data_IF_070151564212
#
_entry.id   IF_070151564212
#
_cell.length_a   1.000
_cell.length_b   1.000
_cell.length_c   1.000
_cell.angle_alpha   90.00
_cell.angle_beta   90.00
_cell.angle_gamma   90.00
#
_symmetry.space_group_name_H-M   'P 1'
#
loop_
_entity.id
_entity.type
_entity.pdbx_description
1 polymer ?
#
# COMPACT_ATOMS: atom_id res chain seq x y z
N UNK A 1 27.10 28.14 -16.46
CA UNK A 1 27.43 27.48 -14.68
C UNK A 1 26.21 26.95 -14.43
N UNK A 2 26.24 25.85 -14.21
CA UNK A 2 25.58 24.41 -13.88
C UNK A 2 25.01 25.23 -12.47
N UNK A 3 24.18 25.53 -11.72
CA UNK A 3 23.92 25.56 -10.51
C UNK A 3 23.44 24.30 -9.98
N UNK A 4 23.79 23.20 -10.06
CA UNK A 4 23.85 21.81 -9.73
C UNK A 4 23.66 22.25 -8.06
N UNK A 5 22.54 22.49 -7.50
CA UNK A 5 22.29 21.90 -5.90
C UNK A 5 22.82 20.48 -6.18
N UNK A 6 23.76 20.07 -4.93
CA UNK A 6 23.44 18.39 -4.38
C UNK A 6 21.81 18.04 -3.75
N UNK A 7 21.17 18.36 -4.89
CA UNK A 7 19.34 18.36 -4.65
C UNK A 7 19.48 16.70 -4.26
N UNK A 8 20.10 15.54 -4.55
CA UNK A 8 19.58 14.04 -3.97
C UNK A 8 21.10 14.02 -2.85
N UNK A 9 20.94 14.10 -2.21
CA UNK A 9 20.94 13.38 -0.55
C UNK A 9 20.33 12.46 -0.51
N UNK A 10 20.24 11.01 -0.57
CA UNK A 10 19.74 10.36 -0.31
C UNK A 10 19.66 10.09 1.35
N UNK A 11 18.64 10.31 1.98
CA UNK A 11 18.54 10.07 3.30
C UNK A 11 18.27 9.18 4.02
N UNK A 12 18.78 8.68 4.81
CA UNK A 12 17.98 7.54 5.86
C UNK A 12 16.78 8.50 6.72
N UNK A 13 15.67 7.55 6.57
CA UNK A 13 14.89 8.36 6.86
C UNK A 13 15.10 8.28 8.66
N UNK A 14 15.37 7.21 8.99
CA UNK A 14 15.68 7.45 10.69
C UNK A 14 15.51 9.11 10.97
N UNK A 15 16.62 9.56 10.16
CA UNK A 15 17.44 10.88 10.46
C UNK A 15 16.88 11.79 10.22
N UNK A 16 15.53 11.65 8.91
CA UNK A 16 14.23 12.45 8.83
C UNK A 16 13.67 12.73 9.90
N UNK A 17 12.89 11.26 10.21
CA UNK A 17 12.08 11.07 11.85
C UNK A 17 12.79 11.77 12.87
N UNK A 18 14.12 11.88 12.76
CA UNK A 18 14.78 12.60 13.88
C UNK A 18 15.22 13.99 13.78
N UNK A 19 14.90 14.45 12.46
CA UNK A 19 15.58 16.01 11.80
C UNK A 19 13.56 16.54 12.39
N UNK A 20 12.83 15.72 11.87
CA UNK A 20 11.08 16.45 12.03
C UNK A 20 11.18 16.86 12.95
N UNK A 21 11.65 15.96 14.27
CA UNK A 21 10.97 16.09 15.86
C UNK A 21 12.20 17.11 16.58
N UNK A 22 13.11 17.64 15.70
CA UNK A 22 13.56 18.75 15.76
C UNK A 22 13.53 20.21 14.93
N UNK A 23 12.53 20.00 14.39
CA UNK A 23 11.63 21.23 13.55
C UNK A 23 12.24 21.07 11.87
N UNK A 24 12.81 20.48 11.61
CA UNK A 24 13.35 20.42 10.21
C UNK A 24 12.05 20.31 9.37
N UNK A 25 11.96 21.10 8.00
CA UNK A 25 11.67 20.93 6.91
C UNK A 25 11.75 20.13 5.62
N UNK A 26 10.95 18.90 5.42
CA UNK A 26 11.09 18.23 4.33
C UNK A 26 10.78 18.64 3.31
N UNK A 27 10.86 18.25 1.81
CA UNK A 27 9.85 19.27 0.45
C UNK A 27 9.91 17.93 -0.31
N UNK A 28 9.39 17.62 -1.08
CA UNK A 28 9.08 16.52 -2.48
C UNK A 28 8.48 17.27 -3.18
N UNK A 29 9.45 17.33 -4.52
CA UNK A 29 8.60 18.30 -5.46
C UNK A 29 8.35 17.41 -6.45
N UNK A 30 6.87 16.62 -6.35
CA UNK A 30 6.22 15.55 -7.31
C UNK A 30 5.99 16.59 -8.95
N UNK A 31 6.53 15.52 -10.07
CA UNK A 31 5.98 16.21 -11.08
C UNK A 31 5.03 15.35 -11.74
N UNK A 32 3.89 15.85 -11.81
CA UNK A 32 2.36 14.85 -11.87
C UNK A 32 2.27 14.54 -13.39
N UNK A 33 1.56 13.57 -13.98
CA UNK A 33 1.00 13.19 -15.68
C UNK A 33 2.24 12.71 -16.87
N UNK A 34 3.40 12.38 -15.99
CA UNK A 34 4.42 11.40 -16.62
C UNK A 34 4.16 10.39 -17.24
N UNK A 35 4.19 10.51 -18.80
CA UNK A 35 3.45 9.79 -19.73
C UNK A 35 2.59 10.27 -20.67
N UNK A 36 1.78 11.50 -19.94
CA UNK A 36 0.92 12.03 -20.80
C UNK A 36 0.41 12.25 -22.22
N UNK A 37 1.98 13.43 -22.69
CA UNK A 37 2.65 13.41 -23.98
C UNK A 37 3.83 13.11 -24.34
N UNK A 38 3.99 13.45 -25.01
CA UNK A 38 5.93 13.83 -25.80
C UNK A 38 6.62 15.09 -24.69
N UNK A 39 5.40 16.20 -24.86
CA UNK A 39 5.85 17.52 -24.23
C UNK A 39 6.01 17.58 -22.56
N UNK A 40 5.19 16.89 -22.31
CA UNK A 40 4.92 16.64 -20.66
C UNK A 40 6.23 15.48 -20.45
N UNK A 41 6.21 14.70 -21.14
CA UNK A 41 7.38 13.50 -20.12
C UNK A 41 8.51 14.19 -20.61
N UNK A 42 9.13 14.98 -21.78
CA UNK A 42 10.01 15.56 -22.09
C UNK A 42 10.37 17.17 -21.04
N UNK A 43 9.30 17.65 -20.87
CA UNK A 43 9.18 18.17 -19.67
C UNK A 43 9.15 17.74 -17.81
N UNK A 44 9.03 16.80 -17.62
CA UNK A 44 9.03 16.55 -16.51
C UNK A 44 10.60 15.39 -16.21
N UNK A 45 11.20 14.97 -17.51
CA UNK A 45 12.22 14.44 -17.73
C UNK A 45 13.77 15.50 -17.42
N UNK A 46 13.22 16.77 -18.09
CA UNK A 46 14.00 17.95 -17.77
C UNK A 46 13.96 18.95 -16.57
N UNK A 47 12.44 18.27 -15.95
CA UNK A 47 12.63 18.88 -14.66
C UNK A 47 12.88 18.20 -13.67
N UNK A 48 13.98 17.00 -13.44
CA UNK A 48 14.44 16.16 -13.09
C UNK A 48 15.90 16.43 -13.38
N UNK A 49 16.37 16.66 -14.17
CA UNK A 49 17.94 16.25 -14.56
C UNK A 49 18.24 17.74 -14.59
N UNK A 50 17.94 19.17 -14.88
CA UNK A 50 17.80 20.15 -15.17
C UNK A 50 17.12 21.10 -13.45
N UNK A 51 16.55 20.93 -13.26
CA UNK A 51 15.72 21.24 -12.28
C UNK A 51 15.27 21.16 -11.07
N UNK A 52 14.44 21.17 -10.21
CA UNK A 52 14.06 20.74 -8.54
C UNK A 52 12.95 19.76 -8.35
N UNK A 53 12.69 18.85 -9.40
CA UNK A 53 11.83 17.78 -9.10
C UNK A 53 12.36 16.57 -8.70
N UNK A 54 11.77 15.72 -7.24
CA UNK A 54 12.28 14.94 -6.68
C UNK A 54 11.68 13.64 -7.15
N UNK A 55 10.53 13.70 -7.57
CA UNK A 55 9.71 12.58 -7.87
C UNK A 55 9.02 12.75 -8.96
N UNK A 56 8.77 11.81 -9.34
CA UNK A 56 7.59 11.67 -10.89
C UNK A 56 6.09 10.96 -10.75
N UNK A 57 5.33 11.35 -10.78
CA UNK A 57 3.90 10.24 -11.08
C UNK A 57 3.73 10.00 -12.55
N UNK A 58 3.55 8.75 -12.55
CA UNK A 58 3.47 8.17 -14.23
C UNK A 58 1.99 7.45 -14.89
N UNK A 59 1.51 7.67 -15.17
CA UNK A 59 0.18 7.37 -15.72
C UNK A 59 0.58 6.45 -16.96
N UNK A 60 -0.09 5.10 -16.73
CA UNK A 60 0.48 3.95 -17.44
C UNK A 60 -0.99 3.97 -18.76
N UNK A 61 -1.71 4.64 -18.63
CA UNK A 61 -3.07 4.55 -19.90
C UNK A 61 -2.94 5.91 -20.60
N UNK A 62 -1.78 6.34 -21.04
CA UNK A 62 -1.54 7.67 -22.20
C UNK A 62 -0.54 7.49 -22.91
N UNK A 63 -0.78 7.90 -24.07
CA UNK A 63 -0.16 7.90 -25.25
C UNK A 63 1.38 8.03 -25.57
N UNK A 64 2.13 8.56 -24.09
CA UNK A 64 3.55 8.18 -24.02
C UNK A 64 4.10 7.69 -23.70
N UNK A 65 3.21 6.58 -22.53
CA UNK A 65 3.80 5.94 -21.20
C UNK A 65 4.76 4.89 -21.34
N UNK A 66 4.82 4.28 -22.20
CA UNK A 66 6.01 3.35 -23.15
C UNK A 66 7.35 3.86 -23.09
N UNK A 67 7.07 5.17 -23.36
CA UNK A 67 8.77 5.71 -24.62
C UNK A 67 8.93 6.51 -22.93
N UNK A 68 8.20 7.32 -21.90
CA UNK A 68 8.40 7.61 -20.95
C UNK A 68 9.04 6.90 -19.62
N UNK A 69 7.97 5.46 -19.57
CA UNK A 69 8.66 4.57 -18.91
C UNK A 69 10.07 4.10 -18.80
N UNK A 70 10.38 4.26 -20.35
CA UNK A 70 11.76 3.58 -20.75
C UNK A 70 13.56 4.73 -20.57
N UNK A 71 12.74 6.05 -20.66
CA UNK A 71 13.54 6.93 -20.25
C UNK A 71 13.30 7.11 -18.71
N UNK A 72 12.45 7.15 -17.95
CA UNK A 72 12.96 6.75 -16.49
C UNK A 72 13.68 5.73 -15.78
N UNK A 73 13.38 4.68 -16.57
CA UNK A 73 14.03 2.99 -15.88
C UNK A 73 15.85 3.72 -16.23
N UNK A 74 16.02 3.96 -17.70
CA UNK A 74 17.50 4.68 -18.26
C UNK A 74 17.87 5.29 -17.34
N UNK A 75 17.40 6.80 -16.43
CA UNK A 75 17.44 7.88 -15.75
C UNK A 75 17.79 7.08 -14.52
N UNK A 76 16.75 5.81 -14.05
CA UNK A 76 17.20 5.57 -12.52
C UNK A 76 15.72 7.13 -11.52
N UNK A 77 15.15 7.33 -12.47
CA UNK A 77 13.95 8.42 -11.88
C UNK A 77 13.87 7.67 -10.53
N UNK A 78 12.92 8.75 -9.39
CA UNK A 78 11.97 7.92 -8.46
C UNK A 78 10.77 7.77 -9.27
N UNK A 79 10.13 6.88 -9.30
CA UNK A 79 8.52 7.16 -10.02
C UNK A 79 7.73 6.31 -9.17
N UNK A 80 6.57 7.00 -9.23
CA UNK A 80 5.29 6.67 -8.48
C UNK A 80 4.41 6.30 -9.45
N UNK A 81 3.51 5.78 -9.62
CA UNK A 81 2.16 4.93 -10.19
C UNK A 81 0.71 6.06 -9.77
N UNK A 82 0.68 7.03 -10.54
CA UNK A 82 -0.35 7.61 -11.11
C UNK A 82 -1.90 7.30 -11.75
N UNK A 83 -2.81 6.59 -10.59
CA UNK A 83 -3.95 5.65 -11.21
C UNK A 83 -4.47 6.67 -12.03
N UNK A 84 -5.34 6.46 -12.99
CA UNK A 84 -5.75 7.04 -13.89
C UNK A 84 -7.25 6.15 -13.71
N UNK A 85 -8.62 7.07 -13.82
CA UNK A 85 -9.83 6.37 -13.87
C UNK A 85 -10.76 7.09 -14.28
N UNK A 86 -10.48 8.47 -14.74
CA UNK A 86 -10.83 9.78 -15.42
C UNK A 86 -10.05 10.46 -16.35
N UNK A 87 -10.91 10.57 -17.59
CA UNK A 87 -10.39 10.85 -18.82
C UNK A 87 -10.86 12.62 -19.00
N UNK A 88 -9.72 12.98 -18.18
CA UNK A 88 -9.69 14.97 -18.22
C UNK A 88 -9.74 15.29 -19.51
N UNK A 89 -8.95 14.86 -20.99
CA UNK A 89 -8.43 15.39 -21.80
C UNK A 89 -8.76 14.38 -23.46
N UNK A 90 -9.43 13.56 -23.01
CA UNK A 90 -10.01 12.36 -24.06
C UNK A 90 -8.63 12.08 -24.78
N UNK A 91 -7.77 11.68 -23.96
CA UNK A 91 -6.61 10.16 -24.35
C UNK A 91 -6.33 9.51 -23.67
N UNK A 92 -6.83 9.32 -22.42
CA UNK A 92 -6.98 8.23 -21.65
C UNK A 92 -7.58 6.71 -22.12
N UNK A 93 -7.26 5.58 -22.05
CA UNK A 93 -7.85 4.37 -22.35
C UNK A 93 -7.34 3.55 -21.21
N UNK A 94 -8.53 2.67 -20.66
CA UNK A 94 -7.87 1.30 -20.25
C UNK A 94 -7.36 0.54 -20.43
N UNK A 95 -6.41 0.10 -19.75
CA UNK A 95 -5.37 -0.98 -19.89
C UNK A 95 -5.92 -2.60 -20.76
N UNK A 96 -7.42 -2.28 -19.99
CA UNK A 96 -8.72 -3.80 -19.89
C UNK A 96 -9.37 -3.71 -21.61
N UNK A 97 -9.45 -2.59 -21.60
CA UNK A 97 -10.29 -1.92 -22.49
C UNK A 97 -11.78 -2.32 -22.32
N UNK A 98 -12.50 -3.15 -23.13
CA UNK A 98 -13.96 -3.39 -23.50
C UNK A 98 -14.83 -4.21 -21.79
N UNK A 99 -13.43 -4.56 -21.25
CA UNK A 99 -13.21 -5.46 -19.49
C UNK A 99 -13.93 -4.84 -18.66
N UNK A 100 -14.03 -3.23 -18.84
CA UNK A 100 -14.11 -2.56 -17.96
C UNK A 100 -14.78 -1.59 -18.61
N UNK A 101 -16.14 -2.13 -19.07
CA UNK A 101 -17.18 -0.96 -19.69
C UNK A 101 -17.54 0.21 -18.68
N UNK A 102 -17.80 -0.55 -17.13
CA UNK A 102 -18.45 0.63 -16.55
C UNK A 102 -17.59 1.74 -16.76
N UNK A 103 -16.29 1.80 -16.45
CA UNK A 103 -14.89 3.11 -16.08
C UNK A 103 -15.17 3.95 -17.72
N UNK A 104 -15.79 3.11 -18.77
CA UNK A 104 -15.73 3.89 -19.94
C UNK A 104 -16.59 4.86 -20.66
N UNK A 105 -16.89 5.19 -21.73
CA UNK A 105 -17.40 5.91 -22.42
C UNK A 105 -17.70 5.36 -23.54
N UNK A 106 -18.94 6.19 -24.73
CA UNK A 106 -18.80 5.44 -25.48
C UNK A 106 -18.16 4.49 -26.50
N UNK A 107 -16.82 5.72 -26.43
CA UNK A 107 -15.73 5.93 -27.54
C UNK A 107 -14.42 4.92 -26.70
N UNK A 108 -14.83 4.00 -25.97
CA UNK A 108 -13.90 3.12 -24.55
C UNK A 108 -12.79 4.14 -24.07
N UNK A 109 -12.90 5.42 -24.21
CA UNK A 109 -12.30 6.38 -23.07
C UNK A 109 -12.25 6.15 -21.67
N UNK A 110 -11.96 6.83 -20.48
CA UNK A 110 -12.30 6.74 -19.24
C UNK A 110 -13.25 7.73 -19.59
N UNK A 111 -14.29 8.09 -18.47
CA UNK A 111 -15.32 8.61 -18.14
C UNK A 111 -14.93 10.21 -17.34
N UNK A 112 -14.99 10.96 -18.05
CA UNK A 112 -14.79 12.56 -17.53
C UNK A 112 -15.33 12.64 -16.02
N UNK A 113 -14.28 13.29 -15.25
CA UNK A 113 -14.63 13.63 -14.26
C UNK A 113 -16.19 13.58 -13.17
N UNK A 114 -16.63 14.83 -13.80
CA UNK A 114 -18.13 14.69 -13.73
C UNK A 114 -18.93 13.08 -14.17
N UNK A 115 -18.90 12.63 -14.78
CA UNK A 115 -19.51 11.37 -15.34
C UNK A 115 -18.89 10.13 -14.43
N UNK A 116 -17.93 10.31 -14.33
CA UNK A 116 -17.28 9.22 -13.18
C UNK A 116 -17.93 9.33 -11.80
N UNK A 117 -18.11 10.81 -11.20
CA UNK A 117 -18.96 11.02 -10.12
C UNK A 117 -19.93 10.51 -9.87
N UNK A 118 -21.02 10.94 -10.83
CA UNK A 118 -22.50 10.50 -11.39
C UNK A 118 -22.14 9.23 -10.90
N UNK A 119 -21.75 8.39 -11.65
CA UNK A 119 -21.99 6.91 -11.71
C UNK A 119 -21.25 6.47 -10.13
N UNK A 120 -20.09 6.78 -9.92
CA UNK A 120 -19.96 6.34 -8.62
C UNK A 120 -20.89 6.45 -7.45
N UNK A 121 -21.43 7.82 -7.27
CA UNK A 121 -22.61 8.04 -6.50
C UNK A 121 -24.01 7.28 -6.85
N UNK A 122 -24.07 6.89 -8.00
CA UNK A 122 -25.20 5.86 -8.40
C UNK A 122 -25.21 4.58 -8.33
N UNK A 123 -24.09 4.46 -7.97
CA UNK A 123 -23.51 2.62 -8.07
C UNK A 123 -23.69 2.10 -9.32
N UNK A 124 -23.48 2.80 -10.27
CA UNK A 124 -22.84 2.47 -12.25
C UNK A 124 -21.91 2.30 -11.70
N UNK A 125 -20.89 2.60 -11.27
CA UNK A 125 -19.00 1.92 -11.43
C UNK A 125 -19.20 0.44 -10.88
N UNK A 126 -18.33 -0.43 -11.53
CA UNK A 126 -18.78 -1.88 -10.88
C UNK A 126 -17.04 -1.76 -10.33
N UNK A 127 -16.94 -1.95 -9.11
CA UNK A 127 -16.07 -1.88 -8.08
C UNK A 127 -14.67 -2.52 -8.40
N UNK A 128 -15.33 -3.92 -8.96
CA UNK A 128 -14.21 -5.13 -9.45
C UNK A 128 -13.37 -5.00 -10.96
N UNK A 129 -14.30 -4.13 -11.65
CA UNK A 129 -13.65 -3.51 -13.06
C UNK A 129 -12.42 -2.24 -12.49
N UNK A 130 -13.01 -1.49 -11.86
CA UNK A 130 -11.98 -0.46 -11.15
C UNK A 130 -11.09 -1.02 -10.26
N UNK A 131 -11.29 -2.05 -9.55
CA UNK A 131 -9.67 -3.20 -8.83
C UNK A 131 -8.84 -3.49 -9.86
N UNK A 132 -9.65 -4.41 -10.96
CA UNK A 132 -8.89 -4.98 -11.53
C UNK A 132 -8.00 -3.90 -12.83
N UNK A 133 -8.61 -2.98 -13.12
CA UNK A 133 -8.15 -1.78 -14.14
C UNK A 133 -6.94 -1.04 -13.10
N UNK A 134 -7.03 -0.79 -12.05
CA UNK A 134 -5.77 -0.07 -11.18
C UNK A 134 -4.37 -0.96 -10.61
N UNK A 135 -4.92 -2.68 -10.64
CA UNK A 135 -3.77 -3.59 -10.56
C UNK A 135 -3.35 -3.65 -11.75
N UNK A 136 -4.26 -3.62 -13.26
CA UNK A 136 -3.59 -3.24 -14.25
C UNK A 136 -2.41 -2.45 -14.57
N UNK A 137 -2.56 -1.30 -13.93
CA UNK A 137 -2.01 -0.25 -14.34
C UNK A 137 -0.42 -0.39 -13.36
N UNK A 138 -0.55 -0.89 -12.04
CA UNK A 138 0.41 -1.16 -11.34
C UNK A 138 1.36 -1.98 -11.84
N UNK A 139 0.64 -3.42 -12.17
CA UNK A 139 1.64 -4.45 -12.54
C UNK A 139 2.42 -4.15 -14.09
N UNK A 140 1.47 -3.19 -15.25
CA UNK A 140 2.18 -2.89 -15.92
C UNK A 140 3.51 -1.62 -15.76
N UNK A 141 3.35 -1.16 -14.82
CA UNK A 141 4.37 -0.07 -14.40
C UNK A 141 5.84 -1.10 -13.70
N UNK A 142 5.41 -2.12 -13.32
CA UNK A 142 6.20 -3.29 -12.61
C UNK A 142 6.94 -4.05 -13.91
N UNK A 143 5.98 -4.63 -15.04
CA UNK A 143 6.45 -5.22 -16.29
C UNK A 143 7.84 -4.29 -16.78
N UNK A 144 7.25 -2.65 -17.08
CA UNK A 144 8.40 -2.17 -17.78
C UNK A 144 9.44 -1.95 -17.36
N UNK A 145 9.64 -2.56 -15.66
CA UNK A 145 10.49 -2.68 -15.09
C UNK A 145 11.07 -1.33 -13.95
N UNK A 146 10.18 -0.80 -13.81
CA UNK A 146 10.42 0.45 -12.77
C UNK A 146 10.22 0.18 -11.47
N UNK A 147 11.03 0.93 -10.68
CA UNK A 147 11.63 0.39 -9.41
C UNK A 147 10.51 1.30 -8.26
N UNK A 148 9.42 1.37 -8.56
CA UNK A 148 8.49 2.31 -8.11
C UNK A 148 8.71 2.57 -6.52
N UNK A 149 8.35 3.86 -6.31
CA UNK A 149 7.93 4.74 -5.08
C UNK A 149 6.72 5.42 -4.28
N UNK A 150 6.50 4.97 -4.97
CA UNK A 150 4.67 6.01 -4.30
C UNK A 150 3.71 5.65 -5.44
N UNK A 151 2.45 5.55 -4.39
CA UNK A 151 1.02 5.57 -5.25
C UNK A 151 0.61 6.82 -5.14
N UNK A 152 -0.17 7.51 -6.17
CA UNK A 152 -1.47 8.40 -5.96
C UNK A 152 -2.05 8.39 -6.86
N UNK A 153 -2.77 9.41 -7.30
CA UNK A 153 -3.88 9.52 -8.07
C UNK A 153 -4.26 10.51 -9.37
N UNK A 154 -4.56 10.35 -10.30
CA UNK A 154 -4.96 11.42 -11.35
C UNK A 154 -6.30 11.98 -10.77
N UNK A 155 -6.46 13.21 -10.53
CA UNK A 155 -7.18 14.39 -9.59
C UNK A 155 -7.63 14.25 -8.76
N UNK A 156 -6.76 12.89 -7.77
CA UNK A 156 -7.00 12.95 -6.26
C UNK A 156 -8.44 11.51 -6.60
N UNK A 157 -8.29 11.13 -7.09
CA UNK A 157 -10.02 9.79 -6.90
C UNK A 157 -9.44 8.86 -6.17
N UNK A 158 -8.12 8.62 -5.59
CA UNK A 158 -8.45 7.90 -4.00
C UNK A 158 -8.76 8.34 -3.10
N UNK A 159 -8.76 9.83 -2.84
CA UNK A 159 -8.97 10.76 -1.71
C UNK A 159 -10.53 10.74 -1.69
N UNK A 160 -11.34 11.22 -2.77
CA UNK A 160 -12.83 11.09 -3.08
C UNK A 160 -13.62 10.36 -2.61
N UNK A 161 -12.77 8.84 -3.04
CA UNK A 161 -13.85 7.46 -3.23
C UNK A 161 -13.30 6.35 -2.32
N UNK A 162 -14.29 6.33 -1.41
CA UNK A 162 -13.36 5.18 0.06
C UNK A 162 -13.33 4.05 -0.55
N UNK A 163 -13.95 3.48 -1.31
CA UNK A 163 -13.60 1.96 -1.94
C UNK A 163 -12.72 1.83 -2.91
N UNK A 164 -12.37 3.06 -3.85
CA UNK A 164 -11.35 3.10 -4.33
C UNK A 164 -9.90 3.28 -3.25
N UNK A 165 -10.01 4.11 -2.34
CA UNK A 165 -8.78 4.01 -1.49
C UNK A 165 -8.66 2.39 -0.91
N UNK A 166 -9.45 1.83 -0.26
CA UNK A 166 -9.38 0.51 -0.06
C UNK A 166 -8.34 -0.42 -0.86
N UNK A 167 -8.70 -0.43 -2.12
CA UNK A 167 -7.82 -0.91 -3.44
C UNK A 167 -6.79 -0.28 -3.29
N UNK A 168 -6.76 0.64 -3.49
CA UNK A 168 -5.25 1.50 -3.28
C UNK A 168 -4.21 1.08 -1.99
N UNK A 169 -4.82 0.99 -0.83
CA UNK A 169 -4.32 0.47 0.31
C UNK A 169 -4.03 -1.16 0.15
N UNK A 170 -4.70 -1.80 -0.97
CA UNK A 170 -4.21 -2.86 -0.41
C UNK A 170 -3.18 -3.28 -1.20
N UNK A 171 -3.43 -2.26 -2.55
CA UNK A 171 -2.10 -2.67 -3.65
C UNK A 171 -0.58 -2.14 -2.76
N UNK A 172 -0.78 -0.87 -1.89
CA UNK A 172 0.06 0.00 -1.24
C UNK A 172 0.80 -1.26 -0.44
N UNK A 173 -0.38 -2.11 -0.09
CA UNK A 173 0.66 -3.12 1.11
C UNK A 173 1.16 -4.33 0.28
N UNK A 174 0.54 -4.91 -0.56
CA UNK A 174 1.00 -5.76 -1.58
C UNK A 174 2.93 -5.46 -1.87
N UNK A 175 2.80 -4.46 -2.89
CA UNK A 175 4.09 -3.81 -3.17
C UNK A 175 4.77 -3.35 -2.45
N UNK A 176 4.52 -3.02 -0.90
CA UNK A 176 5.50 -2.16 -0.01
C UNK A 176 5.87 -0.93 -0.82
N UNK A 177 4.73 -0.36 -0.96
CA UNK A 177 4.86 1.14 -1.90
C UNK A 177 3.68 2.29 -0.65
N UNK A 178 4.17 3.67 -0.24
CA UNK A 178 3.60 4.81 0.77
C UNK A 178 3.07 5.15 -0.31
N UNK A 179 1.65 5.78 0.09
CA UNK A 179 0.70 6.18 -0.75
C UNK A 179 0.84 8.02 -0.40
N UNK A 180 0.38 8.78 -1.43
CA UNK A 180 0.46 10.04 -1.52
C UNK A 180 -0.43 10.55 -0.51
N UNK A 181 -0.46 11.91 0.43
CA UNK A 181 -1.46 12.33 1.15
C UNK A 181 -2.91 11.96 1.15
N UNK A 182 -3.40 11.17 1.95
CA UNK A 182 -4.65 11.45 1.57
C UNK A 182 -5.66 12.12 2.24
N UNK A 183 -7.29 12.29 2.01
CA UNK A 183 -7.67 13.26 3.03
C UNK A 183 -7.60 12.83 4.43
N UNK A 184 -7.19 13.96 5.35
CA UNK A 184 -7.32 13.89 6.91
C UNK A 184 -8.29 12.76 7.71
N UNK A 185 -9.19 12.26 7.20
CA UNK A 185 -10.52 11.68 7.58
C UNK A 185 -9.73 9.98 7.05
N UNK A 186 -9.19 9.58 6.40
CA UNK A 186 -8.54 8.29 5.98
C UNK A 186 -7.35 7.98 6.60
N UNK A 187 -6.60 8.86 7.43
CA UNK A 187 -5.30 8.41 7.65
C UNK A 187 -5.39 7.50 9.05
N UNK A 188 -6.31 7.25 9.76
CA UNK A 188 -6.61 6.18 10.50
C UNK A 188 -6.51 4.99 10.05
N UNK A 189 -7.05 4.90 8.18
CA UNK A 189 -7.31 3.46 7.62
C UNK A 189 -5.44 3.08 7.27
N UNK A 190 -5.20 4.46 6.84
CA UNK A 190 -3.35 3.97 6.34
C UNK A 190 -2.60 3.52 7.77
N UNK A 191 -2.88 4.14 8.87
CA UNK A 191 -2.11 3.28 10.01
C UNK A 191 -2.84 2.29 10.71
N UNK A 192 -3.91 1.58 10.40
CA UNK A 192 -4.75 0.64 10.59
C UNK A 192 -3.67 -0.91 9.57
N UNK A 193 -3.41 -0.31 8.56
CA UNK A 193 -2.70 -1.06 7.33
C UNK A 193 -0.93 -0.87 6.92
N UNK A 194 -0.52 -0.24 8.19
CA UNK A 194 0.87 -0.03 8.44
C UNK A 194 1.52 0.78 6.74
N UNK A 195 0.53 1.41 6.02
CA UNK A 195 1.25 1.81 5.08
C UNK A 195 1.23 3.77 5.71
N UNK A 196 3.00 4.19 5.64
CA UNK A 196 3.24 5.60 5.30
C UNK A 196 3.17 6.58 4.66
N UNK A 197 2.52 7.53 4.87
CA UNK A 197 2.51 9.18 3.93
C UNK A 197 3.47 10.07 4.15
N UNK A 198 2.87 11.18 3.41
CA UNK A 198 3.73 12.47 4.10
C UNK A 198 3.13 13.18 5.25
N UNK A 199 3.71 14.02 5.71
CA UNK A 199 2.76 14.75 6.81
C UNK A 199 1.29 15.96 6.32
N UNK A 200 1.69 16.44 4.96
CA UNK A 200 0.87 17.24 4.01
C UNK A 200 1.08 17.34 2.84
N UNK A 201 -0.17 17.91 2.27
CA UNK A 201 0.01 17.97 0.38
C UNK A 201 -0.36 19.16 0.06
N UNK A 202 0.58 19.37 -1.25
CA UNK A 202 0.41 21.02 -1.24
C UNK A 202 0.09 21.08 -2.86
N UNK A 203 -1.66 21.53 -3.38
CA UNK A 203 -1.95 21.45 -4.27
C UNK A 203 -2.56 22.70 -4.90
N UNK A 204 -1.63 23.94 -4.20
CA UNK A 204 -2.36 25.76 -4.35
C UNK A 204 -2.23 26.08 -5.30
N UNK A 205 -0.88 25.37 -6.75
CA UNK A 205 -1.34 25.43 -7.95
C UNK A 205 -2.37 25.78 -8.91
N UNK A 206 -3.43 24.79 -8.27
CA UNK A 206 -4.89 24.47 -8.88
C UNK A 206 -5.99 26.08 -8.48
N UNK A 207 -6.45 26.81 -10.11
CA UNK A 207 -6.52 28.24 -9.98
C UNK A 207 -6.01 28.82 -10.05
N UNK A 208 -4.56 29.15 -9.75
CA UNK A 208 -3.53 30.28 -9.36
C UNK A 208 -3.39 30.53 -11.12
N UNK A 209 -3.36 32.27 -11.23
CA UNK A 209 -2.92 32.70 -12.50
C UNK A 209 -1.63 32.35 -12.82
N UNK A 210 -1.20 32.08 -14.15
CA UNK A 210 0.27 31.91 -14.47
C UNK A 210 1.30 32.89 -13.38
N UNK A 211 0.96 34.58 -13.49
CA UNK A 211 2.02 35.47 -13.36
C UNK A 211 1.95 35.38 -11.56
N UNK A 212 0.87 34.62 -10.77
CA UNK A 212 1.30 34.40 -9.75
C UNK A 212 1.59 33.11 -8.75
N UNK A 213 1.90 32.33 -9.63
CA UNK A 213 2.43 30.92 -8.93
C UNK A 213 3.53 31.25 -8.20
N UNK A 214 4.90 31.80 -8.55
CA UNK A 214 6.15 32.17 -8.23
C UNK A 214 5.96 33.29 -6.85
N UNK A 215 5.27 33.73 -6.91
CA UNK A 215 4.88 34.66 -5.20
C UNK A 215 3.90 33.66 -4.55
N UNK A 216 2.95 32.80 -4.96
CA UNK A 216 2.26 31.69 -4.20
C UNK A 216 3.08 30.76 -3.48
N UNK A 217 4.22 30.08 -4.67
CA UNK A 217 4.97 29.06 -4.37
C UNK A 217 6.18 29.68 -2.97
N UNK A 218 6.93 31.37 -3.05
CA UNK A 218 7.54 31.58 -1.74
C UNK A 218 6.72 31.92 -0.26
N UNK A 219 5.12 31.97 -0.33
CA UNK A 219 4.49 32.24 0.30
C UNK A 219 4.48 30.92 0.80
N UNK A 220 4.51 29.84 0.18
CA UNK A 220 3.99 28.47 0.50
C UNK A 220 5.64 28.16 1.90
N UNK A 221 6.50 28.36 1.18
CA UNK A 221 7.76 27.86 1.29
C UNK A 221 8.07 29.08 3.11
N UNK A 222 7.36 30.07 2.57
CA UNK A 222 7.82 31.39 4.15
C UNK A 222 6.71 30.06 5.51
N UNK A 223 5.69 29.82 4.59
CA UNK A 223 4.48 29.07 5.65
C UNK A 223 5.16 27.54 5.69
N UNK A 224 5.58 27.04 5.25
CA UNK A 224 6.49 25.90 5.31
C UNK A 224 6.33 25.02 6.65
N UNK A 225 5.35 24.14 7.36
CA UNK A 225 5.74 23.30 8.45
C UNK A 225 6.58 22.16 8.59
N UNK A 226 7.26 22.07 10.24
CA UNK A 226 8.46 20.82 10.30
C UNK A 226 7.27 19.61 9.74
N UNK A 227 8.44 18.51 9.17
CA UNK A 227 7.19 17.63 8.62
C UNK A 227 7.74 17.32 7.02
N UNK A 228 7.02 15.75 6.63
CA UNK A 228 7.72 16.11 4.97
C UNK A 228 6.18 16.46 4.44
N UNK A 229 6.74 17.11 3.55
CA UNK A 229 5.35 17.95 2.55
C UNK A 229 5.69 17.23 1.51
N UNK A 230 4.83 17.12 0.35
CA UNK A 230 4.43 17.40 -1.06
C UNK A 230 4.05 18.23 -2.13
N UNK A 231 4.82 18.82 -2.56
CA UNK A 231 4.23 19.94 -3.89
C UNK A 231 4.01 18.99 -4.92
N UNK A 232 2.66 19.41 -5.30
CA UNK A 232 2.22 18.84 -6.82
C UNK A 232 2.70 20.10 -7.94
N UNK A 233 3.65 19.78 -9.12
CA UNK A 233 3.92 20.25 -9.99
C UNK A 233 3.64 19.87 -11.11
N UNK A 234 2.44 20.04 -12.55
CA UNK A 234 2.57 19.69 -13.87
C UNK A 234 3.56 20.38 -15.05
N UNK A 235 4.95 19.95 -14.66
CA UNK A 235 5.30 20.77 -15.58
C UNK A 235 5.30 20.24 -17.05
N UNK A 236 5.34 20.88 -18.05
CA UNK A 236 5.42 20.60 -19.95
C UNK A 236 6.54 21.21 -20.28
N UNK A 237 6.93 21.14 -21.75
CA UNK A 237 7.61 21.69 -22.49
C UNK A 237 6.28 21.44 -23.80
N UNK A 238 6.29 23.22 -24.57
CA UNK A 238 4.98 23.29 -25.63
C UNK A 238 5.58 22.35 -26.87
N UNK A 239 4.92 21.18 -27.18
CA UNK A 239 4.81 20.52 -28.25
C UNK A 239 3.76 21.18 -29.25
N UNK A 240 3.35 20.49 -30.19
CA UNK A 240 2.07 20.23 -30.75
C UNK A 240 1.13 19.12 -30.28
N UNK A 241 1.30 18.03 -29.79
CA UNK A 241 0.57 17.22 -28.58
C UNK A 241 -0.15 17.63 -27.51
N UNK A 242 1.09 18.39 -26.44
CA UNK A 242 0.96 19.01 -25.50
C UNK A 242 0.08 19.99 -25.50
N UNK A 243 -0.29 20.91 -26.59
CA UNK A 243 -0.68 22.14 -26.75
C UNK A 243 -2.14 21.67 -27.25
N UNK A 244 -2.35 20.33 -27.63
CA UNK A 244 -3.73 19.61 -28.05
C UNK A 244 -4.48 19.76 -26.96
N UNK A 245 -3.81 18.72 -25.69
CA UNK A 245 -4.26 17.75 -24.86
C UNK A 245 -4.49 18.53 -23.57
N UNK A 246 -3.35 19.65 -23.60
CA UNK A 246 -3.65 20.42 -22.02
C UNK A 246 -3.54 21.73 -21.84
N UNK A 247 -3.69 22.25 -21.08
CA UNK A 247 -3.80 23.85 -20.57
C UNK A 247 -1.61 24.53 -20.28
N UNK A 248 -1.94 23.66 -21.67
CA UNK A 248 0.19 23.91 -21.72
C UNK A 248 0.84 25.62 -21.37
N UNK A 249 0.20 26.46 -21.22
CA UNK A 249 0.45 27.34 -20.59
C UNK A 249 0.99 27.40 -18.75
N UNK A 250 -0.23 26.96 -18.33
CA UNK A 250 -0.08 26.83 -17.10
C UNK A 250 1.02 25.69 -16.64
N UNK A 251 1.20 24.59 -17.16
CA UNK A 251 2.43 23.64 -17.12
C UNK A 251 3.41 24.56 -17.64
N UNK A 252 3.89 24.84 -18.48
CA UNK A 252 5.00 25.49 -18.98
C UNK A 252 5.11 27.02 -17.65
N UNK A 253 4.50 27.39 -17.07
CA UNK A 253 4.50 28.48 -16.37
C UNK A 253 5.14 27.72 -14.84
N UNK A 254 5.02 26.16 -14.53
CA UNK A 254 5.11 25.35 -13.21
C UNK A 254 6.59 24.87 -14.02
N UNK A 255 7.08 24.06 -15.33
CA UNK A 255 7.97 24.17 -15.44
C UNK A 255 9.49 25.41 -15.30
N UNK A 256 8.97 26.48 -15.88
CA UNK A 256 9.83 27.75 -14.90
C UNK A 256 10.11 27.64 -14.01
N UNK A 257 9.45 27.27 -13.04
CA UNK A 257 9.55 27.20 -11.15
C UNK A 257 10.64 26.39 -10.98
N UNK A 258 10.32 25.45 -11.62
CA UNK A 258 11.08 23.94 -11.14
C UNK A 258 12.78 24.18 -11.79
N UNK A 259 13.29 25.08 -13.08
CA UNK A 259 14.12 25.33 -13.09
C UNK A 259 15.02 27.07 -12.88
N UNK A 260 13.98 27.42 -12.23
CA UNK A 260 14.10 29.03 -11.85
C UNK A 260 15.27 28.58 -10.68
N UNK A 261 16.68 29.60 -10.75
CA UNK A 261 17.30 29.68 -9.51
C UNK A 261 17.24 30.30 -8.58
N UNK A 262 16.33 30.90 -8.62
CA UNK A 262 15.52 32.00 -7.44
C UNK A 262 14.81 31.17 -6.59
N UNK A 263 13.83 30.31 -6.97
CA UNK A 263 13.52 29.14 -5.95
C UNK A 263 14.20 28.51 -5.54
N UNK A 264 15.20 27.88 -6.41
CA UNK A 264 16.32 27.16 -5.51
C UNK A 264 17.08 27.47 -4.75
N UNK A 265 17.25 29.11 -4.54
CA UNK A 265 18.10 29.53 -4.00
C UNK A 265 17.07 30.03 -2.54
N UNK A 266 15.79 30.42 -2.50
CA UNK A 266 14.52 30.41 -1.94
C UNK A 266 14.33 29.03 -0.79
N UNK A 267 14.34 27.94 -1.67
CA UNK A 267 14.10 26.42 -0.31
C UNK A 267 15.69 26.70 0.55
N UNK A 268 16.68 26.58 -0.45
CA UNK A 268 17.97 26.96 0.03
C UNK A 268 18.15 28.05 1.48
N UNK A 269 18.10 28.87 0.99
CA UNK A 269 17.82 30.47 2.00
C UNK A 269 16.84 30.24 3.47
N UNK A 270 15.93 29.09 3.17
CA UNK A 270 15.16 28.51 4.55
C UNK A 270 15.30 27.54 4.89
N UNK A 271 16.61 26.69 4.35
CA UNK A 271 17.23 25.45 4.91
C UNK A 271 15.67 24.59 4.83
N UNK A 272 14.69 24.62 3.49
CA UNK A 272 14.15 23.66 3.21
C UNK A 272 14.49 21.74 2.60
N UNK A 273 14.94 21.08 3.03
CA UNK A 273 15.36 20.02 2.77
C UNK A 273 14.57 18.82 1.53
N UNK A 274 14.77 19.35 0.77
CA UNK A 274 14.46 18.46 -0.61
C UNK A 274 14.73 16.51 -0.32
N UNK A 275 13.47 15.91 -0.72
CA UNK A 275 13.90 14.62 -0.47
C UNK A 275 12.70 13.78 -1.16
N UNK A 276 12.84 12.64 -1.66
CA UNK A 276 12.07 11.92 -1.99
C UNK A 276 10.80 10.51 -1.33
N UNK A 277 10.13 10.61 -1.99
CA UNK A 277 9.26 9.09 -1.71
C UNK A 277 9.70 7.62 -1.43
N UNK A 278 11.21 8.17 -2.22
CA UNK A 278 12.13 6.87 -2.12
C UNK A 278 12.22 6.40 -0.58
N UNK A 279 12.99 7.73 -0.22
CA UNK A 279 13.03 7.33 1.33
C UNK A 279 11.99 6.83 2.38
N UNK A 280 10.81 7.04 2.21
CA UNK A 280 9.09 6.94 2.86
C UNK A 280 9.10 5.47 2.26
N UNK A 281 9.30 5.08 0.96
CA UNK A 281 9.37 3.85 0.62
C UNK A 281 10.37 2.50 1.57
N UNK A 282 11.70 2.97 1.73
CA UNK A 282 12.65 2.08 1.55
C UNK A 282 12.37 1.76 3.74
N UNK A 283 12.09 3.28 4.67
CA UNK A 283 11.87 2.98 5.42
C UNK A 283 10.40 2.12 5.68
N UNK A 284 9.59 2.02 5.29
CA UNK A 284 8.09 1.37 4.87
C UNK A 284 8.26 -0.50 4.82
N UNK A 285 9.61 -0.60 3.95
CA UNK A 285 10.16 -2.03 3.99
C UNK A 285 10.87 -2.49 4.76
N UNK A 286 11.66 -1.23 5.53
CA UNK A 286 12.41 -1.90 6.78
C UNK A 286 11.37 -2.20 7.98
N UNK A 287 10.57 -0.93 7.89
CA UNK A 287 9.60 -1.51 9.24
C UNK A 287 9.02 -2.97 9.16
N UNK A 288 8.93 -3.32 7.56
CA UNK A 288 7.72 -4.79 7.35
C UNK A 288 8.97 -5.63 8.07
N UNK A 289 10.27 -5.73 7.26
CA UNK A 289 11.48 -6.52 7.28
C UNK A 289 11.85 -6.67 8.53
N UNK A 290 11.66 -5.63 9.51
CA UNK A 290 11.91 -5.51 11.33
C UNK A 290 10.71 -6.56 12.21
N UNK A 291 9.70 -6.54 11.12
CA UNK A 291 8.42 -7.41 11.90
C UNK A 291 7.78 -5.82 12.75
N UNK A 292 8.36 -4.44 12.18
CA UNK A 292 7.64 -3.35 13.48
C UNK A 292 6.02 -2.89 12.60
N UNK A 293 5.49 -3.67 12.89
CA UNK A 293 3.81 -3.34 12.67
C UNK A 293 2.98 -4.26 13.85
N UNK A 294 1.72 -3.94 13.25
CA UNK A 294 0.73 -4.25 14.44
C UNK A 294 0.35 -5.79 14.93
N UNK A 295 0.99 -6.78 15.31
CA UNK A 295 1.01 -7.76 15.76
C UNK A 295 -0.43 -7.90 16.31
N UNK A 296 -1.02 -8.33 15.94
CA UNK A 296 -2.56 -9.30 16.61
C UNK A 296 -2.47 -10.41 16.78
N UNK A 297 -3.03 -10.60 18.18
CA UNK A 297 -2.84 -11.69 18.54
C UNK A 297 -4.49 -12.26 19.50
N UNK A 298 -4.59 -13.12 19.12
CA UNK A 298 -5.60 -14.32 19.47
C UNK A 298 -5.45 -15.43 20.85
N UNK A 299 -6.47 -15.69 21.76
CA UNK A 299 -5.71 -17.00 22.08
C UNK A 299 -7.27 -17.29 22.62
N UNK A 300 -7.11 -19.01 22.93
CA UNK A 300 -8.42 -19.87 23.06
C UNK A 300 -8.25 -20.63 23.85
N UNK A 301 -9.65 -21.66 24.72
CA UNK A 301 -9.16 -22.19 25.49
C UNK A 301 -10.31 -23.37 25.61
N UNK A 302 -10.53 -24.81 24.76
CA UNK A 302 -11.41 -25.76 24.88
C UNK A 302 -11.31 -26.36 25.94
N UNK A 303 -11.90 -27.25 26.19
CA UNK A 303 -12.17 -28.53 27.34
C UNK A 303 -12.01 -29.90 26.51
N UNK A 304 -11.31 -30.55 26.45
CA UNK A 304 -10.81 -31.67 25.93
C UNK A 304 -11.07 -33.07 26.56
N UNK A 305 -11.55 -33.05 27.89
CA UNK A 305 -12.15 -34.14 29.03
C UNK A 305 -12.98 -35.31 28.42
N UNK A 306 -11.94 -36.17 27.83
CA UNK A 306 -13.41 -36.99 27.45
C UNK A 306 -14.32 -37.54 28.29
N UNK A 307 -15.55 -38.29 27.97
CA UNK A 307 -16.41 -38.81 28.57
C UNK A 307 -15.99 -39.95 29.37
N UNK A 308 -16.55 -40.25 30.79
CA UNK A 308 -15.66 -41.33 31.89
C UNK A 308 -16.39 -42.48 31.75
N UNK A 309 -15.86 -43.60 31.52
CA UNK A 309 -14.58 -43.88 31.73
C UNK A 309 -13.70 -44.13 30.29
N UNK A 310 -12.71 -44.03 30.94
CA UNK A 310 -11.85 -43.77 29.43
C UNK A 310 -10.09 -44.65 29.92
N UNK A 311 -9.70 -45.06 28.87
CA UNK A 311 -8.09 -45.23 28.79
C UNK A 311 -7.38 -44.37 29.04
N UNK A 312 -6.18 -44.41 29.90
CA UNK A 312 -5.17 -43.20 30.33
C UNK A 312 -3.96 -43.46 30.00
N UNK A 313 -3.30 -42.58 29.57
CA UNK A 313 -1.96 -42.75 28.57
C UNK A 313 -0.71 -42.69 29.93
N UNK A 314 0.45 -43.32 29.85
CA UNK A 314 1.10 -43.21 30.50
C UNK A 314 1.14 -44.04 32.02
N UNK A 315 2.48 -44.38 32.40
CA UNK A 315 2.77 -45.68 33.49
C UNK A 315 2.82 -46.75 33.11
N UNK A 316 3.55 -47.38 32.94
CA UNK A 316 3.69 -48.65 32.08
C UNK A 316 2.53 -50.19 32.44
N UNK A 317 2.56 -50.00 34.46
CA UNK A 317 1.85 -50.69 34.83
C UNK A 317 0.38 -50.39 35.06
N UNK A 318 0.05 -49.33 34.32
CA UNK A 318 -1.80 -49.01 34.25
C UNK A 318 -2.48 -49.84 33.46
N UNK A 319 -3.30 -50.62 34.08
CA UNK A 319 -4.32 -51.54 33.16
C UNK A 319 -5.69 -51.45 33.44
N UNK A 320 -6.08 -50.00 34.37
CA UNK A 320 -7.41 -49.94 35.02
C UNK A 320 -7.72 -48.98 33.98
N UNK A 321 -9.22 -48.90 33.77
CA UNK A 321 -9.94 -47.55 33.30
C UNK A 321 -9.88 -46.40 34.55
N UNK A 322 -9.80 -45.05 33.70
CA UNK A 322 -9.96 -43.85 34.78
C UNK A 322 -11.50 -44.19 35.71
N UNK A 323 -11.24 -43.53 36.72
CA UNK A 323 -12.31 -44.08 38.12
C UNK A 323 -13.27 -42.47 38.33
N UNK A 324 -12.82 -41.67 37.82
CA UNK A 324 -13.34 -39.98 37.52
C UNK A 324 -12.24 -39.07 36.78
N UNK A 325 -12.88 -37.79 36.79
CA UNK A 325 -12.00 -36.68 36.67
C UNK A 325 -11.52 -36.14 37.54
N UNK A 326 -10.47 -35.73 37.77
CA UNK A 326 -10.25 -34.66 38.93
C UNK A 326 -9.68 -33.31 38.37
N UNK A 327 -8.87 -33.12 37.43
CA UNK A 327 -8.57 -32.05 36.29
C UNK A 327 -9.16 -31.70 35.06
N UNK A 328 -10.19 -30.91 34.58
CA UNK A 328 -10.45 -31.04 33.33
C UNK A 328 -9.58 -30.69 32.39
N UNK A 329 -8.92 -31.32 31.25
CA UNK A 329 -7.94 -31.64 30.15
C UNK A 329 -8.49 -30.19 29.20
N UNK A 330 -7.31 -29.29 28.91
CA UNK A 330 -7.72 -28.68 28.02
C UNK A 330 -6.69 -28.40 26.60
N UNK A 331 -7.48 -28.17 25.52
CA UNK A 331 -6.55 -27.74 24.69
C UNK A 331 -6.51 -26.07 24.87
N UNK A 332 -5.64 -25.48 24.41
CA UNK A 332 -5.11 -24.04 24.64
C UNK A 332 -4.31 -23.39 23.17
N UNK A 333 -5.20 -22.55 22.44
CA UNK A 333 -4.49 -22.06 21.33
C UNK A 333 -4.18 -20.43 21.34
N UNK A 334 -3.04 -20.44 21.15
CA UNK A 334 -2.59 -19.10 21.06
C UNK A 334 -2.47 -19.02 18.95
N UNK A 335 -2.71 -17.29 18.32
CA UNK A 335 -3.07 -17.03 16.93
C UNK A 335 -1.76 -15.89 17.30
N UNK A 336 -1.16 -15.77 15.92
CA UNK A 336 -0.04 -14.66 16.01
C UNK A 336 -0.45 -14.18 14.34
N UNK A 337 -1.11 -12.91 14.19
CA UNK A 337 -0.95 -12.48 12.95
C UNK A 337 -0.04 -11.20 12.21
N UNK A 338 0.70 -11.24 11.14
CA UNK A 338 1.49 -10.02 11.05
C UNK A 338 0.36 -9.09 9.98
N UNK A 339 -0.53 -9.95 9.28
CA UNK A 339 -1.79 -9.33 8.26
C UNK A 339 -1.39 -9.98 7.11
N UNK A 340 -0.15 -10.41 6.87
CA UNK A 340 0.34 -11.21 5.89
C UNK A 340 -0.30 -12.99 6.01
N UNK A 341 0.72 -13.08 7.27
CA UNK A 341 0.48 -14.94 7.54
C UNK A 341 -0.03 -15.08 8.98
N UNK A 342 -0.69 -15.73 9.37
CA UNK A 342 -0.79 -15.97 10.13
C UNK A 342 -0.81 -17.65 11.18
N UNK A 343 -0.08 -17.44 11.96
CA UNK A 343 0.80 -18.35 12.81
C UNK A 343 -0.06 -19.14 13.94
N UNK A 344 -0.44 -20.43 14.16
CA UNK A 344 -1.41 -21.03 15.69
C UNK A 344 -0.60 -21.62 16.13
N UNK A 345 -0.52 -21.64 17.44
CA UNK A 345 0.38 -22.81 18.32
C UNK A 345 -0.71 -23.29 19.19
N UNK A 346 -1.40 -24.87 19.38
CA UNK A 346 -1.89 -25.34 20.12
C UNK A 346 -1.39 -26.49 20.85
N UNK A 347 -1.77 -26.10 22.33
CA UNK A 347 -1.08 -26.86 23.49
C UNK A 347 -1.85 -27.64 24.07
N UNK A 348 -2.22 -29.05 23.78
CA UNK A 348 -3.40 -30.15 24.55
C UNK A 348 -2.73 -31.04 25.88
N UNK A 349 -3.49 -31.10 26.38
CA UNK A 349 -3.33 -31.69 27.64
C UNK A 349 -3.29 -33.29 27.86
N UNK A 350 -2.38 -33.97 27.24
CA UNK A 350 -2.03 -35.16 26.45
C UNK A 350 -0.89 -35.07 26.86
N UNK A 351 -0.49 -36.98 26.61
CA UNK A 351 0.57 -37.34 26.67
C UNK A 351 1.71 -36.88 25.61
N UNK A 352 1.24 -37.17 24.84
CA UNK A 352 1.95 -37.09 23.52
C UNK A 352 0.94 -36.68 21.92
N UNK A 353 1.20 -36.13 21.49
CA UNK A 353 0.34 -36.00 19.85
C UNK A 353 0.82 -36.65 18.42
N UNK A 354 0.57 -37.49 18.04
CA UNK A 354 0.83 -38.41 16.86
C UNK A 354 0.84 -37.38 15.73
N UNK A 355 1.57 -37.69 14.31
CA UNK A 355 1.52 -37.17 13.06
C UNK A 355 0.20 -37.40 12.78
N UNK A 356 -0.82 -38.15 12.66
CA UNK A 356 -1.99 -38.46 12.14
C UNK A 356 -2.76 -37.71 12.90
N UNK A 357 -3.12 -37.20 14.11
CA UNK A 357 -3.67 -35.89 15.16
C UNK A 357 -3.30 -34.92 13.99
N UNK A 358 -1.76 -34.57 14.72
CA UNK A 358 -1.35 -33.19 14.14
C UNK A 358 -1.48 -33.18 12.76
N UNK A 359 -1.56 -34.34 11.66
CA UNK A 359 -1.96 -33.52 10.35
C UNK A 359 -3.85 -33.76 10.19
N UNK A 360 -4.88 -34.14 11.15
CA UNK A 360 -5.80 -33.78 10.99
C UNK A 360 -6.12 -32.30 11.68
N UNK A 361 -5.52 -32.17 12.45
CA UNK A 361 -5.91 -30.57 12.87
C UNK A 361 -5.28 -29.28 11.66
N UNK A 362 -4.38 -29.56 11.32
CA UNK A 362 -3.61 -28.73 10.35
C UNK A 362 -4.95 -28.63 9.50
N UNK A 363 -5.25 -29.53 8.57
CA UNK A 363 -6.25 -29.73 7.57
C UNK A 363 -7.72 -28.63 8.18
N UNK A 364 -7.95 -29.18 9.37
CA UNK A 364 -9.01 -28.73 9.79
C UNK A 364 -8.77 -27.22 10.27
N UNK A 365 -8.21 -26.83 10.83
CA UNK A 365 -7.78 -25.43 10.69
C UNK A 365 -7.79 -23.90 9.39
N UNK A 366 -7.25 -24.94 8.68
CA UNK A 366 -6.83 -24.78 7.29
C UNK A 366 -8.24 -24.62 6.89
N UNK A 367 -9.30 -25.34 6.59
CA UNK A 367 -10.48 -25.50 5.66
C UNK A 367 -11.08 -24.51 6.76
N UNK A 368 -10.93 -24.36 7.83
CA UNK A 368 -12.19 -23.00 8.27
C UNK A 368 -11.31 -21.98 8.78
N UNK A 369 -10.27 -22.02 8.47
CA UNK A 369 -9.66 -20.31 8.98
C UNK A 369 -9.24 -19.90 7.75
N UNK A 370 -8.55 -20.82 6.40
CA UNK A 370 -7.68 -20.34 5.55
C UNK A 370 -6.01 -20.00 5.82
N UNK A 371 -6.15 -20.45 6.78
CA UNK A 371 -4.52 -20.39 7.72
C UNK A 371 -3.92 -21.69 6.81
N UNK A 372 -2.90 -21.68 6.08
CA UNK A 372 -1.83 -22.50 5.96
C UNK A 372 -1.56 -23.65 6.82
N UNK A 373 -1.61 -24.69 6.13
CA UNK A 373 -1.14 -25.86 7.43
C UNK A 373 -0.06 -26.08 7.61
N UNK A 374 0.94 -25.49 7.34
CA UNK A 374 2.40 -25.37 7.35
C UNK A 374 2.81 -23.88 8.72
N UNK A 375 1.69 -23.51 9.21
CA UNK A 375 1.45 -22.02 10.02
C UNK A 375 0.91 -22.95 11.21
N UNK A 376 0.88 -24.09 11.31
CA UNK A 376 -0.23 -24.60 12.43
C UNK A 376 0.63 -25.62 13.23
N UNK A 377 0.97 -25.70 14.50
CA UNK A 377 1.69 -26.27 15.35
C UNK A 377 1.08 -26.74 16.36
N UNK A 378 0.79 -28.12 16.83
CA UNK A 378 0.23 -28.73 17.54
C UNK A 378 1.49 -29.85 18.54
N UNK A 379 0.93 -29.37 19.95
CA UNK A 379 2.32 -29.91 20.56
C UNK A 379 1.33 -30.33 22.26
N UNK A 380 1.73 -31.82 22.57
CA UNK A 380 0.75 -32.33 23.95
C UNK A 380 2.31 -31.50 25.09
N UNK A 381 1.12 -31.39 26.10
CA UNK A 381 2.32 -31.22 27.31
C UNK A 381 2.68 -31.99 28.44
N UNK A 382 2.47 -33.54 27.67
CA UNK A 382 3.29 -34.39 28.24
C UNK A 382 2.60 -34.98 30.12
N UNK A 383 1.03 -34.89 29.81
CA UNK A 383 0.52 -35.21 31.25
C UNK A 383 0.46 -36.76 31.02
N UNK A 384 1.25 -37.97 32.03
CA UNK A 384 0.86 -38.85 32.13
C UNK A 384 -0.65 -39.25 32.72
N UNK A 385 -1.52 -38.03 32.94
CA UNK A 385 -2.81 -37.79 33.76
C UNK A 385 -3.52 -37.35 32.99
N UNK A 386 -3.44 -38.18 30.89
CA UNK A 386 -4.69 -37.87 30.02
C UNK A 386 -4.96 -39.22 29.73
N UNK A 387 -6.17 -39.10 28.62
CA UNK A 387 -6.19 -40.27 27.89
C UNK A 387 -5.01 -40.49 26.83
N UNK A 388 -5.58 -41.94 26.61
CA UNK A 388 -4.67 -42.64 25.61
C UNK A 388 -4.95 -42.32 24.72
N UNK A 389 -3.75 -41.65 23.96
CA UNK A 389 -4.55 -40.74 22.61
C UNK A 389 -5.23 -41.09 21.62
N UNK A 390 -5.40 -40.67 20.48
CA UNK A 390 -6.06 -40.67 19.14
C UNK A 390 -7.22 -42.05 19.21
N UNK A 391 -6.53 -43.00 19.37
CA UNK A 391 -6.74 -44.92 19.32
C UNK A 391 -7.85 -44.70 20.04
N UNK A 392 -7.85 -44.22 21.28
CA UNK A 392 -9.11 -44.61 21.96
C UNK A 392 -10.40 -43.39 21.95
N UNK A 393 -10.48 -42.49 21.15
CA UNK A 393 -11.52 -42.08 20.80
C UNK A 393 -12.18 -41.86 19.42
N UNK A 394 -11.63 -42.56 18.68
CA UNK A 394 -12.28 -43.04 17.38
C UNK A 394 -13.80 -43.53 17.53
N UNK A 395 -13.99 -44.26 18.68
CA UNK A 395 -15.37 -44.64 18.62
C UNK A 395 -16.01 -43.82 18.97
N UNK A 396 -15.87 -42.40 19.90
CA UNK A 396 -16.86 -41.23 20.45
C UNK A 396 -16.98 -40.24 19.68
N UNK A 397 -16.45 -39.92 18.28
CA UNK A 397 -16.93 -39.21 17.51
C UNK A 397 -18.12 -39.54 16.64
N UNK A 398 -18.66 -40.68 16.79
CA UNK A 398 -20.18 -40.35 15.92
C UNK A 398 -21.03 -40.10 16.91
N UNK A 399 -20.88 -38.79 18.06
CA UNK A 399 -21.99 -38.40 18.68
C UNK A 399 -22.41 -36.94 19.15
N UNK A 400 -21.74 -35.73 18.12
CA UNK A 400 -21.92 -34.69 18.11
C UNK A 400 -23.04 -34.13 17.23
N UNK A 401 -24.21 -34.05 17.21
CA UNK A 401 -24.95 -33.19 16.53
C UNK A 401 -24.71 -31.82 16.18
N UNK A 402 -24.68 -31.64 15.11
CA UNK A 402 -24.56 -30.34 14.03
C UNK A 402 -24.85 -28.88 15.00
N UNK A 403 -23.95 -27.79 15.74
CA UNK A 403 -24.70 -26.73 16.15
C UNK A 403 -25.18 -26.05 14.97
N UNK A 404 -26.67 -25.89 14.93
CA UNK A 404 -27.37 -24.78 14.34
C UNK A 404 -26.38 -23.39 14.43
#
# INVERSE_FOLDING_TARGET
MVVGLEIMRTYDYRLIESAVKRGTRFLILNADDMGMSTGVTDGIVRACEEGLATDISMIQTMPDSRRAAGIARKKGLNVGVHIDLTCQRNVGRPLLGEEVGSLTDDQGLFLSSDTFRERMLSGRIDIGEAEREIRGQVDQAIEWGLDLTHIDSNEGVHNYYPEILKIVLAIAREHDLPIRWPDPAHLDWLRAEGILTTDDLNYTFYGVQVGAKKRTLIRFLDGLRPGITEFIFHPAVADEQTRSVTAWERREAEMKLLLDPEVAAEIKERGIQPISFREIRDRQRDMRRRGVGRLKAGSARVRITPPFPTQMAGFFDRHDLSRGVHDDLYARGISLSDGRRTVVLISADLLYVDAKLVGEVRKEVSRLTGIGEDCVMVFATHTHSGPEGHHAMAPLMGFFPNPA
#
